data_IF_184914523098
#
_entry.id   IF_184914523098
#
_cell.length_a   1.000
_cell.length_b   1.000
_cell.length_c   1.000
_cell.angle_alpha   90.00
_cell.angle_beta   90.00
_cell.angle_gamma   90.00
#
_symmetry.space_group_name_H-M   'P 1'
#
loop_
_entity.id
_entity.type
_entity.pdbx_description
1 polymer ?
#
# COMPACT_ATOMS: atom_id res chain seq x y z
N UNK A 1 -1.42 -27.07 -5.70
CA UNK A 1 -2.31 -25.89 -5.40
C UNK A 1 -2.63 -25.35 -6.46
N UNK A 2 -3.87 -25.09 -7.74
CA UNK A 2 -3.88 -24.32 -8.70
C UNK A 2 -3.45 -23.22 -8.64
N UNK A 3 -3.11 -22.43 -9.44
CA UNK A 3 -2.22 -21.28 -9.60
C UNK A 3 -3.63 -20.40 -9.56
N UNK A 4 -3.89 -19.60 -8.51
CA UNK A 4 -4.82 -18.73 -8.39
C UNK A 4 -5.34 -17.96 -9.52
N UNK A 5 -4.50 -17.61 -10.52
CA UNK A 5 -4.65 -17.22 -11.33
C UNK A 5 -5.60 -18.00 -12.62
N UNK A 6 -5.82 -19.29 -11.94
CA UNK A 6 -6.26 -20.04 -13.27
C UNK A 6 -7.76 -19.98 -12.88
N UNK A 7 -8.04 -19.64 -11.88
CA UNK A 7 -9.87 -19.39 -11.98
C UNK A 7 -10.25 -18.07 -12.99
N UNK A 8 -9.24 -17.15 -12.94
CA UNK A 8 -9.60 -16.07 -13.42
C UNK A 8 -9.39 -16.69 -15.29
N UNK A 9 -8.17 -16.98 -15.71
CA UNK A 9 -8.04 -17.59 -16.99
C UNK A 9 -9.47 -18.83 -17.42
N UNK A 10 -10.01 -19.77 -16.31
CA UNK A 10 -11.07 -20.76 -16.85
C UNK A 10 -12.08 -19.69 -17.01
N UNK A 11 -12.40 -18.65 -16.57
CA UNK A 11 -13.59 -18.37 -15.90
C UNK A 11 -14.54 -17.73 -17.61
N UNK A 12 -15.70 -18.53 -17.69
CA UNK A 12 -16.27 -18.54 -18.94
C UNK A 12 -17.73 -17.07 -18.46
N UNK A 13 -17.45 -15.91 -19.16
CA UNK A 13 -18.62 -15.02 -19.16
C UNK A 13 -19.76 -15.15 -18.82
N UNK A 14 -20.42 -14.84 -18.52
CA UNK A 14 -22.23 -14.81 -18.73
C UNK A 14 -22.82 -13.93 -18.89
N UNK A 15 -22.08 -12.94 -19.04
CA UNK A 15 -22.79 -11.26 -19.03
C UNK A 15 -21.68 -10.76 -20.31
N UNK A 16 -22.48 -9.58 -21.13
CA UNK A 16 -21.60 -8.75 -21.84
C UNK A 16 -20.57 -7.93 -21.04
N UNK A 17 -20.57 -7.93 -19.68
CA UNK A 17 -19.74 -6.84 -19.16
C UNK A 17 -19.26 -7.63 -17.69
N UNK A 18 -17.91 -6.76 -17.61
CA UNK A 18 -17.35 -7.54 -16.07
C UNK A 18 -16.88 -6.30 -15.60
N UNK A 19 -17.11 -6.69 -14.04
CA UNK A 19 -16.96 -5.42 -13.02
C UNK A 19 -16.09 -6.14 -12.33
N UNK A 20 -14.65 -5.60 -12.02
CA UNK A 20 -13.59 -6.10 -10.98
C UNK A 20 -14.07 -4.63 -10.12
N UNK A 21 -14.08 -5.36 -8.55
CA UNK A 21 -14.34 -4.18 -7.11
C UNK A 21 -12.87 -4.62 -6.75
N UNK A 22 -12.23 -3.49 -6.04
CA UNK A 22 -11.17 -2.87 -5.19
C UNK A 22 -11.65 -3.69 -3.91
N UNK A 23 -11.01 -4.26 -3.17
CA UNK A 23 -11.60 -4.88 -1.62
C UNK A 23 -11.18 -3.54 -0.95
N UNK A 24 -10.05 -2.94 -0.82
CA UNK A 24 -9.86 -2.30 0.18
C UNK A 24 -10.39 -0.55 -0.12
N UNK A 25 -11.32 -0.06 0.34
CA UNK A 25 -11.58 1.25 0.08
C UNK A 25 -13.11 1.65 -0.74
N UNK A 26 -13.14 -0.27 -1.66
CA UNK A 26 -14.89 -0.24 -2.20
C UNK A 26 -15.71 -0.86 -1.09
N UNK A 27 -15.08 -2.32 -1.28
CA UNK A 27 -15.62 -3.35 -0.30
C UNK A 27 -15.68 -3.24 0.73
N UNK A 28 -14.43 -2.65 1.64
CA UNK A 28 -13.86 -2.25 3.03
C UNK A 28 -13.61 -0.96 3.39
N UNK A 29 -14.35 -0.86 4.30
CA UNK A 29 -13.26 0.82 5.16
C UNK A 29 -11.75 0.41 5.56
N UNK A 30 -11.21 -0.06 4.67
CA UNK A 30 -9.82 -0.65 5.35
C UNK A 30 -8.58 0.38 5.61
N UNK A 31 -8.94 1.28 4.59
CA UNK A 31 -7.92 2.11 4.07
C UNK A 31 -7.28 3.04 5.57
N UNK A 32 -8.45 3.39 6.25
CA UNK A 32 -8.14 5.13 7.13
C UNK A 32 -7.30 4.01 8.14
N UNK A 33 -7.73 2.90 8.93
CA UNK A 33 -6.98 2.07 9.60
C UNK A 33 -5.71 1.60 9.40
N UNK A 34 -5.17 0.61 7.69
CA UNK A 34 -4.26 0.14 7.43
C UNK A 34 -2.95 1.63 7.19
N UNK A 35 -3.76 2.60 6.87
CA UNK A 35 -2.51 3.62 7.11
C UNK A 35 -2.35 4.08 8.21
N UNK A 36 -3.25 4.73 8.80
CA UNK A 36 -3.05 5.42 10.32
C UNK A 36 -2.20 4.58 11.25
N UNK A 37 -2.83 3.24 11.50
CA UNK A 37 -2.30 2.47 12.78
C UNK A 37 -0.87 1.35 12.10
N UNK A 38 -0.86 1.40 10.89
CA UNK A 38 -0.05 0.53 10.38
C UNK A 38 1.22 1.02 9.75
N UNK A 39 0.71 1.83 8.38
CA UNK A 39 2.18 2.50 7.67
C UNK A 39 2.69 3.44 8.14
N UNK A 40 1.90 4.25 8.57
CA UNK A 40 2.51 5.40 9.23
C UNK A 40 3.41 5.47 10.33
N UNK A 41 3.16 4.47 11.62
CA UNK A 41 3.58 4.40 12.74
C UNK A 41 5.23 3.58 12.00
N UNK A 42 4.83 2.89 10.67
CA UNK A 42 6.09 2.21 10.96
C UNK A 42 7.04 2.94 10.01
N UNK A 43 6.15 4.00 9.16
CA UNK A 43 7.06 5.10 8.27
C UNK A 43 7.46 6.07 9.57
N UNK A 44 7.39 6.38 11.02
CA UNK A 44 8.16 7.04 11.85
C UNK A 44 8.75 6.70 12.13
N UNK A 45 8.68 4.95 12.95
CA UNK A 45 9.61 4.13 13.23
C UNK A 45 10.84 4.09 12.47
N UNK A 46 10.80 3.03 11.42
CA UNK A 46 11.85 2.94 10.56
C UNK A 46 12.61 4.11 9.83
N UNK A 47 12.05 4.99 9.71
CA UNK A 47 13.06 6.53 9.17
C UNK A 47 12.67 7.21 9.76
N UNK A 48 13.07 7.16 11.10
CA UNK A 48 13.59 7.69 12.10
C UNK A 48 12.80 9.16 12.20
N UNK A 49 11.59 9.36 12.38
CA UNK A 49 11.18 10.46 11.73
C UNK A 49 9.85 11.33 13.28
N UNK A 50 10.82 10.75 14.22
CA UNK A 50 10.01 10.73 16.03
C UNK A 50 9.78 12.56 15.99
N UNK A 51 11.29 13.22 15.81
CA UNK A 51 11.20 15.01 16.23
C UNK A 51 10.17 15.06 14.91
N UNK A 52 9.87 14.85 13.81
CA UNK A 52 8.89 15.87 12.86
C UNK A 52 7.88 14.69 13.23
N UNK A 53 6.92 13.94 13.82
CA UNK A 53 6.35 12.94 13.79
C UNK A 53 4.52 13.12 13.56
N UNK A 54 4.10 14.32 14.06
CA UNK A 54 2.93 15.22 13.34
C UNK A 54 3.47 15.57 11.66
N UNK A 55 4.15 15.86 11.26
CA UNK A 55 4.61 16.37 10.04
C UNK A 55 4.40 15.16 9.19
N UNK A 56 5.31 13.96 9.80
CA UNK A 56 5.61 12.86 8.86
C UNK A 56 4.06 12.03 8.74
N UNK A 57 2.98 12.23 9.53
CA UNK A 57 1.37 11.31 9.74
C UNK A 57 0.82 12.76 8.58
N UNK A 58 0.84 13.93 8.64
CA UNK A 58 0.19 14.60 7.71
C UNK A 58 0.38 14.15 6.25
N UNK A 59 1.83 14.53 5.66
CA UNK A 59 2.67 14.00 4.71
C UNK A 59 2.04 12.94 4.42
N UNK A 60 1.99 11.58 5.21
CA UNK A 60 1.96 9.87 4.63
C UNK A 60 0.22 10.25 4.28
N UNK A 61 -0.61 11.01 5.06
CA UNK A 61 -2.20 10.77 5.25
C UNK A 61 -2.24 11.62 3.37
N UNK A 62 -1.74 12.54 3.36
CA UNK A 62 -1.97 12.61 2.01
C UNK A 62 -1.34 12.72 0.72
N UNK A 63 -0.38 12.02 0.87
CA UNK A 63 0.13 10.98 -0.13
C UNK A 63 -0.95 9.73 -0.53
N UNK A 64 -1.48 9.15 0.90
CA UNK A 64 -1.97 7.78 0.51
C UNK A 64 -3.15 8.08 0.69
N UNK A 65 -3.71 9.03 1.59
CA UNK A 65 -5.33 8.48 1.62
C UNK A 65 -6.09 10.16 0.53
N UNK A 66 -5.76 11.41 0.54
CA UNK A 66 -5.77 12.51 0.50
C UNK A 66 -5.76 13.79 -0.84
N UNK A 67 -4.82 12.75 -2.00
CA UNK A 67 -4.46 12.92 -2.75
C UNK A 67 -4.48 12.16 -4.25
N UNK A 68 -4.65 12.81 -5.40
CA UNK A 68 -4.80 12.36 -6.52
C UNK A 68 -3.81 10.66 -6.60
N UNK A 69 -2.69 10.70 -5.96
CA UNK A 69 -1.98 9.56 -6.06
C UNK A 69 -2.08 8.87 -4.86
N UNK A 70 -3.52 8.78 -4.19
CA UNK A 70 -3.87 7.52 -3.16
C UNK A 70 -3.61 6.09 -4.01
N UNK A 71 -3.76 5.41 -3.56
CA UNK A 71 -3.95 4.07 -4.01
C UNK A 71 -2.52 3.61 -4.67
N UNK A 72 -1.20 4.60 -4.90
CA UNK A 72 -0.17 4.00 -5.47
C UNK A 72 0.49 2.89 -5.03
N UNK A 73 1.44 2.11 -5.53
CA UNK A 73 2.34 1.44 -4.87
C UNK A 73 3.33 1.77 -3.41
N UNK A 74 3.38 1.09 -2.20
CA UNK A 74 3.69 1.61 -1.26
C UNK A 74 5.53 2.26 -1.46
N UNK A 75 6.12 1.38 -2.36
CA UNK A 75 7.14 2.14 -2.28
C UNK A 75 7.38 3.48 -3.50
N UNK A 76 6.80 4.03 -4.15
CA UNK A 76 6.99 4.87 -5.22
C UNK A 76 5.86 6.17 -4.02
N UNK A 77 4.57 5.94 -3.31
CA UNK A 77 4.38 6.11 -2.05
C UNK A 77 5.68 6.60 -1.16
N UNK A 78 6.23 6.12 -0.80
CA UNK A 78 6.73 6.34 0.21
C UNK A 78 8.22 7.20 0.01
N UNK A 79 8.60 6.99 -1.12
CA UNK A 79 9.88 7.95 -1.87
C UNK A 79 8.92 9.58 -2.10
N UNK A 80 7.90 9.47 -2.95
CA UNK A 80 6.98 10.50 -2.12
C UNK A 80 6.85 11.16 -1.29
N UNK A 81 6.37 10.91 -0.24
CA UNK A 81 6.20 11.18 1.40
C UNK A 81 7.38 11.50 1.47
N UNK A 82 9.10 10.97 1.35
CA UNK A 82 9.77 11.18 1.72
C UNK A 82 10.39 12.83 1.23
N UNK A 83 9.62 12.75 0.15
CA UNK A 83 10.61 14.14 -0.60
C UNK A 83 9.56 15.49 -0.08
N UNK A 84 8.18 15.15 0.10
CA UNK A 84 7.69 16.00 0.47
C UNK A 84 7.89 16.42 1.64
N UNK A 85 7.62 15.61 2.66
CA UNK A 85 8.71 15.57 3.99
C UNK A 85 9.95 16.58 4.57
N UNK A 86 10.68 16.24 2.98
CA UNK A 86 12.05 16.89 3.66
C UNK A 86 11.78 18.51 3.06
N UNK A 87 11.09 18.81 2.19
CA UNK A 87 11.05 20.56 1.46
C UNK A 87 9.81 21.01 2.73
N UNK A 88 9.34 20.22 3.82
CA UNK A 88 8.69 21.04 5.29
C UNK A 88 9.70 21.92 5.77
N UNK A 89 9.05 23.32 5.96
CA UNK A 89 9.65 24.22 7.31
C UNK A 89 9.92 23.97 8.52
N UNK A 90 9.08 23.37 9.14
CA UNK A 90 8.98 22.56 10.27
C UNK A 90 10.46 21.49 10.10
N UNK A 91 10.93 20.93 9.13
CA UNK A 91 11.54 19.28 9.33
C UNK A 91 12.75 20.13 9.20
N UNK A 92 13.07 21.42 8.13
CA UNK A 92 14.16 22.18 7.83
C UNK A 92 14.50 22.80 9.18
N UNK A 93 13.56 23.24 9.54
CA UNK A 93 13.80 24.42 11.26
C UNK A 93 14.10 23.21 12.33
N UNK A 94 14.06 22.14 12.13
CA UNK A 94 14.24 20.85 13.12
C UNK A 94 15.58 20.50 12.85
N UNK A 95 16.02 20.70 11.61
CA UNK A 95 17.58 20.23 11.02
C UNK A 95 17.07 18.54 10.66
N UNK A 96 15.78 17.94 10.76
CA UNK A 96 16.06 16.54 10.87
C UNK A 96 16.09 16.23 9.53
N UNK A 97 17.36 15.22 9.30
CA UNK A 97 17.67 13.95 8.38
C UNK A 97 16.47 13.38 8.13
N UNK A 98 16.00 13.76 6.75
CA UNK A 98 15.09 12.79 5.75
C UNK A 98 15.73 11.83 5.09
N UNK A 99 15.51 10.40 5.50
CA UNK A 99 16.15 9.33 4.49
C UNK A 99 16.66 9.83 3.19
N UNK A 100 17.62 9.38 2.27
CA UNK A 100 17.85 9.55 1.12
C UNK A 100 17.08 8.00 0.49
N UNK A 101 16.79 8.82 -1.07
CA UNK A 101 15.70 7.75 -1.71
C UNK A 101 16.13 7.17 -3.14
N UNK A 102 17.23 7.60 -3.76
CA UNK A 102 18.22 7.55 -4.58
C UNK A 102 18.22 5.78 -5.13
N UNK A 103 18.85 4.91 -4.18
CA UNK A 103 18.80 3.48 -4.34
C UNK A 103 17.39 3.11 -4.67
N UNK A 104 16.52 3.50 -3.81
CA UNK A 104 15.11 2.87 -3.88
C UNK A 104 14.45 3.35 -5.43
N UNK A 105 14.32 4.33 -5.66
CA UNK A 105 13.93 5.35 -6.73
C UNK A 105 15.09 4.65 -8.32
N UNK A 106 15.69 4.10 -8.67
CA UNK A 106 16.96 3.55 -9.02
C UNK A 106 16.68 2.29 -9.31
N UNK A 107 16.00 1.82 -7.84
CA UNK A 107 15.16 0.09 -7.83
C UNK A 107 13.74 -0.09 -8.57
N UNK A 108 13.15 0.96 -7.95
CA UNK A 108 11.35 1.49 -8.23
C UNK A 108 11.33 1.03 -10.00
N UNK A 109 12.96 2.22 -10.77
CA UNK A 109 12.41 2.77 -12.33
C UNK A 109 12.76 1.24 -12.95
N UNK A 110 13.48 0.05 -12.71
CA UNK A 110 13.20 -0.95 -13.29
C UNK A 110 13.28 -1.92 -12.88
N UNK A 111 12.45 -2.43 -11.59
CA UNK A 111 11.70 -3.53 -11.51
C UNK A 111 10.13 -3.52 -11.73
N UNK A 112 10.18 -4.47 -12.11
CA UNK A 112 8.29 -4.59 -13.18
C UNK A 112 7.34 -5.45 -11.95
N UNK A 113 8.05 -5.89 -10.41
CA UNK A 113 7.00 -6.49 -10.09
C UNK A 113 6.99 -6.02 -7.95
N UNK A 114 6.74 -4.57 -8.39
CA UNK A 114 7.22 -3.63 -6.87
C UNK A 114 6.43 -4.47 -5.47
N UNK A 115 7.34 -5.71 -5.15
CA UNK A 115 6.73 -6.13 -3.50
C UNK A 115 8.07 -6.76 -2.47
N UNK A 116 7.56 -7.23 -1.93
CA UNK A 116 8.67 -8.00 -0.72
C UNK A 116 9.41 -8.65 -0.92
N UNK A 117 9.01 -9.40 -2.41
CA UNK A 117 9.87 -10.42 -2.66
C UNK A 117 11.05 -10.16 -3.62
N UNK A 118 10.59 -9.55 -4.35
CA UNK A 118 11.55 -8.51 -5.45
C UNK A 118 12.31 -7.61 -4.57
N UNK A 119 11.74 -6.98 -3.36
CA UNK A 119 12.61 -6.23 -2.73
C UNK A 119 13.90 -6.94 -1.83
N UNK A 120 13.12 -8.02 -1.57
CA UNK A 120 13.99 -9.04 -0.88
C UNK A 120 15.75 -9.41 -1.72
N UNK A 121 14.87 -9.88 -2.73
CA UNK A 121 15.87 -10.37 -3.59
C UNK A 121 17.21 -9.36 -3.98
N UNK A 122 16.73 -7.82 -4.27
CA UNK A 122 17.83 -6.78 -4.41
C UNK A 122 18.58 -6.96 -3.48
N UNK A 123 17.89 -7.07 -2.37
CA UNK A 123 18.64 -6.15 -0.81
C UNK A 123 19.92 -7.84 -1.14
N UNK A 124 19.34 -9.08 -1.24
CA UNK A 124 20.81 -10.14 -1.32
C UNK A 124 21.59 -9.93 -2.44
N UNK A 125 21.01 -9.41 -3.15
CA UNK A 125 21.75 -9.59 -4.45
C UNK A 125 23.37 -8.06 -4.49
N UNK A 126 22.77 -7.43 -3.05
CA UNK A 126 24.07 -6.43 -2.46
C UNK A 126 23.60 -5.38 -2.50
N UNK A 127 22.55 -4.52 -2.91
CA UNK A 127 22.17 -3.61 -2.83
C UNK A 127 21.89 -2.90 -0.71
N UNK A 128 22.19 -2.75 -0.34
CA UNK A 128 22.19 -3.11 1.11
C UNK A 128 21.26 -1.46 2.18
N UNK A 129 21.37 -0.59 1.00
CA UNK A 129 20.65 0.85 0.74
C UNK A 129 19.14 0.59 1.40
N UNK A 130 18.73 -0.51 0.47
CA UNK A 130 17.51 -1.36 0.53
C UNK A 130 17.09 -1.73 1.46
N UNK A 131 17.66 -2.04 2.31
CA UNK A 131 17.59 -2.94 3.71
C UNK A 131 16.30 -2.22 4.51
N UNK A 132 16.60 -0.63 5.32
CA UNK A 132 15.73 -0.53 5.95
C UNK A 132 14.47 -0.21 5.38
N UNK A 133 14.17 -0.28 4.16
CA UNK A 133 13.61 -0.07 3.24
C UNK A 133 12.28 -1.35 3.18
N UNK A 134 12.99 -2.47 3.07
CA UNK A 134 12.53 -4.05 3.23
C UNK A 134 11.83 -4.00 4.82
N UNK A 135 12.69 -4.05 5.75
CA UNK A 135 12.53 -3.44 7.28
C UNK A 135 10.78 -3.48 7.52
N UNK A 136 11.34 -1.89 6.57
CA UNK A 136 9.75 -1.38 6.92
C UNK A 136 9.06 -2.07 6.34
N UNK A 137 8.63 -2.53 4.96
CA UNK A 137 7.58 -2.66 4.39
C UNK A 137 7.54 -4.62 5.35
N UNK A 138 8.03 -4.93 6.00
CA UNK A 138 8.10 -6.46 6.40
C UNK A 138 7.12 -6.12 8.11
N UNK A 139 7.45 -4.93 8.31
CA UNK A 139 7.12 -4.34 9.77
C UNK A 139 5.56 -3.95 9.58
N UNK A 140 5.29 -3.26 8.40
CA UNK A 140 3.95 -3.14 8.04
C UNK A 140 3.49 -4.03 8.16
N UNK A 141 3.12 -5.17 6.88
CA UNK A 141 2.75 -6.26 6.57
C UNK A 141 2.42 -7.29 8.37
N UNK A 142 3.17 -7.25 9.18
CA UNK A 142 2.85 -7.77 10.16
C UNK A 142 2.22 -6.58 11.43
N UNK A 143 2.31 -5.29 11.26
CA UNK A 143 1.33 -4.31 11.83
C UNK A 143 -0.07 -4.31 11.29
N UNK A 144 -0.13 -4.68 9.86
CA UNK A 144 -1.51 -5.03 9.82
C UNK A 144 -2.00 -6.58 9.70
N UNK A 145 -1.68 -7.48 9.70
CA UNK A 145 -2.12 -8.62 10.54
C UNK A 145 -2.48 -8.93 11.95
N UNK A 146 -1.85 -7.82 12.63
CA UNK A 146 -2.03 -7.48 14.36
C UNK A 146 -3.08 -6.58 14.45
N UNK A 147 -3.05 -5.71 13.71
CA UNK A 147 -4.29 -4.48 14.32
C UNK A 147 -5.47 -4.89 13.32
N UNK A 148 -5.01 -5.04 12.21
CA UNK A 148 -6.67 -4.92 11.05
C UNK A 148 -6.96 -5.79 11.42
N UNK A 149 -8.48 -6.29 11.77
CA UNK A 149 -9.35 -7.21 12.14
C UNK A 149 -11.20 -7.17 11.89
N UNK A 150 -11.81 -7.29 11.92
CA UNK A 150 -13.44 -7.02 12.17
C UNK A 150 -13.71 -6.07 11.37
N UNK A 151 -13.07 -5.80 9.94
CA UNK A 151 -13.61 -4.18 9.51
C UNK A 151 -14.94 -5.07 8.68
N UNK A 152 -15.75 -4.57 8.31
CA UNK A 152 -17.15 -4.85 7.78
C UNK A 152 -17.19 -4.09 6.35
N UNK A 153 -17.61 -4.34 5.09
CA UNK A 153 -18.46 -4.06 4.08
C UNK A 153 -18.56 -2.55 4.55
N UNK A 154 -18.65 -1.77 3.37
CA UNK A 154 -19.15 -0.93 3.47
C UNK A 154 -20.76 -0.56 3.46
N UNK A 155 -21.96 -0.11 4.41
CA UNK A 155 -23.00 -0.17 3.89
C UNK A 155 -23.58 0.20 2.27
N UNK A 156 -24.58 -0.78 2.29
CA UNK A 156 -25.26 -0.92 1.11
C UNK A 156 -24.34 -1.68 0.08
N UNK A 157 -22.86 -2.32 0.25
CA UNK A 157 -22.16 -2.76 -0.27
C UNK A 157 -22.75 -4.16 -1.21
N UNK A 158 -23.53 -5.17 -0.13
CA UNK A 158 -24.19 -6.25 -0.58
C UNK A 158 -25.12 -5.96 -2.34
N UNK A 159 -26.04 -5.14 -1.21
CA UNK A 159 -27.36 -5.23 -2.07
C UNK A 159 -26.91 -4.35 -3.65
N UNK A 160 -25.44 -3.44 -3.61
CA UNK A 160 -24.87 -2.93 -4.38
C UNK A 160 -24.53 -4.58 -5.77
N UNK A 161 -23.72 -4.57 -4.69
CA UNK A 161 -23.41 -6.32 -5.42
C UNK A 161 -24.57 -6.85 -6.21
N UNK A 162 -25.39 -7.22 -5.60
CA UNK A 162 -26.83 -8.05 -5.88
C UNK A 162 -27.16 -7.70 -7.23
N UNK A 163 -27.08 -6.52 -7.06
CA UNK A 163 -27.62 -5.45 -8.45
C UNK A 163 -26.93 -5.61 -9.54
N UNK A 164 -25.48 -5.27 -9.15
CA UNK A 164 -24.23 -5.36 -10.30
C UNK A 164 -24.41 -6.80 -11.15
N UNK A 165 -24.55 -8.26 -10.57
CA UNK A 165 -24.75 -9.39 -10.90
C UNK A 165 -25.40 -9.81 -11.88
N UNK A 166 -26.54 -8.88 -11.85
CA UNK A 166 -27.90 -8.77 -12.95
C UNK A 166 -27.66 -8.32 -14.09
N UNK A 167 -26.16 -7.35 -14.32
CA UNK A 167 -26.06 -7.17 -15.35
C UNK A 167 -24.61 -7.14 -16.11
N UNK A 168 -23.99 -7.74 -15.50
CA UNK A 168 -22.53 -8.15 -15.44
C UNK A 168 -21.67 -9.25 -14.67
N UNK A 169 -20.46 -9.47 -14.70
CA UNK A 169 -19.69 -10.73 -13.77
C UNK A 169 -18.83 -9.85 -12.95
N UNK A 170 -19.13 -10.34 -11.60
CA UNK A 170 -18.36 -9.27 -10.61
C UNK A 170 -17.21 -10.10 -10.28
N UNK A 171 -16.29 -9.64 -9.28
CA UNK A 171 -15.69 -10.11 -8.81
C UNK A 171 -14.54 -9.05 -7.98
N UNK A 172 -14.95 -8.95 -6.40
CA UNK A 172 -13.68 -8.61 -5.70
C UNK A 172 -12.37 -8.76 -5.94
N UNK A 173 -11.55 -8.25 -6.52
CA UNK A 173 -10.30 -8.29 -6.45
C UNK A 173 -9.18 -7.50 -5.71
N UNK A 174 -8.26 -8.08 -5.00
CA UNK A 174 -7.18 -7.80 -4.05
C UNK A 174 -6.16 -7.40 -4.75
N UNK A 175 -4.92 -6.54 -4.47
CA UNK A 175 -3.57 -6.74 -4.62
C UNK A 175 -3.05 -6.97 -3.36
N UNK A 176 -3.58 -7.33 -2.56
CA UNK A 176 -2.76 -8.29 -1.36
C UNK A 176 -3.24 -9.55 -1.46
N UNK A 177 -1.36 -10.06 -1.81
CA UNK A 177 -1.32 -11.80 -1.75
C UNK A 177 -1.98 -12.74 -0.80
N UNK A 178 -2.95 -13.34 -1.24
CA UNK A 178 -4.00 -14.23 -0.38
C UNK A 178 -3.37 -14.96 1.01
N UNK A 179 -2.78 -13.89 1.84
CA UNK A 179 -2.95 -14.64 3.07
C UNK A 179 -3.08 -12.95 4.12
N UNK A 180 -4.53 -12.61 4.25
CA UNK A 180 -5.01 -12.10 5.52
C UNK A 180 -5.27 -12.98 6.69
#
# INVERSE_FOLDING_TARGET
MKEPAQVLRDFKPTHEFFIGIDSDGCVFDSMEIKHKECFTPMFVKHFRLQAVSKYARQVWDFVNLYSKTRGANRFPALVRALHLLRERQEVLARQVQVPDTRALEAWIARETKLGNVTLKQEVEAGNQALAPVLAWSVAVNQAIADIVSGVPPFPRFRESLIKMNTRADTMVVSQTPSEA
#
